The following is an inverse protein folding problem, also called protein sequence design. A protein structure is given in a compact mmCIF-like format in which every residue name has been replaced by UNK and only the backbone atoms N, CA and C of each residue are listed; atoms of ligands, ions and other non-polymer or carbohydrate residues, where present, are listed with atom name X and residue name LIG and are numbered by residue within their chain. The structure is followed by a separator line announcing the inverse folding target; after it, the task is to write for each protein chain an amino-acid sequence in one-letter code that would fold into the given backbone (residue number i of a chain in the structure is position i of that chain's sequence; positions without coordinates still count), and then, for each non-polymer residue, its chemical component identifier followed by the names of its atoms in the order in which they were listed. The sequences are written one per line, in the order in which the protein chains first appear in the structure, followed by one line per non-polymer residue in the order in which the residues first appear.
data_IF_340697702807
#
_entry.id   IF_340697702807
#
_cell.length_a   1.000
_cell.length_b   1.000
_cell.length_c   1.000
_cell.angle_alpha   90.00
_cell.angle_beta   90.00
_cell.angle_gamma   90.00
#
_symmetry.space_group_name_H-M   'P 1'
#
loop_
_entity.id
_entity.type
_entity.pdbx_description
1 polymer ?
#
# COMPACT_ATOMS: atom_id res chain seq x y z
N UNK A 1 -29.26 -14.54 32.74
CA UNK A 1 -27.85 -14.58 32.46
C UNK A 1 -27.48 -13.64 32.18
N UNK A 2 -26.53 -12.95 32.63
CA UNK A 2 -25.75 -12.03 30.90
C UNK A 2 -24.87 -13.10 30.19
N UNK A 3 -25.25 -12.52 28.79
CA UNK A 3 -25.03 -13.02 27.72
C UNK A 3 -23.32 -13.21 27.56
N UNK A 4 -23.02 -14.29 27.17
CA UNK A 4 -21.33 -14.21 27.31
C UNK A 4 -20.80 -13.77 25.36
N UNK A 5 -19.98 -12.61 25.58
CA UNK A 5 -18.83 -12.62 24.69
C UNK A 5 -17.40 -13.30 24.53
N UNK A 6 -17.43 -13.95 23.30
CA UNK A 6 -16.03 -14.59 22.91
C UNK A 6 -15.35 -13.50 21.96
N UNK A 7 -13.73 -13.64 22.08
CA UNK A 7 -13.07 -12.90 21.50
C UNK A 7 -12.25 -13.72 20.99
N UNK A 8 -12.04 -13.99 19.56
CA UNK A 8 -11.24 -14.59 18.83
C UNK A 8 -9.68 -14.50 18.93
N UNK A 9 -8.93 -15.21 19.28
CA UNK A 9 -6.93 -15.20 18.59
C UNK A 9 -6.32 -16.17 18.33
N UNK A 10 -5.54 -15.30 17.08
CA UNK A 10 -5.12 -13.88 16.81
C UNK A 10 -6.34 -13.08 16.12
N UNK A 11 -6.07 -11.45 16.33
CA UNK A 11 -7.19 -10.87 16.15
C UNK A 11 -6.65 -9.54 15.79
N UNK A 12 -6.73 -8.48 15.00
CA UNK A 12 -6.56 -7.09 14.61
C UNK A 12 -5.42 -6.85 13.79
N UNK A 13 -4.29 -6.50 14.03
CA UNK A 13 -3.51 -5.70 12.96
C UNK A 13 -2.43 -7.23 12.85
N UNK A 14 -1.73 -7.34 11.34
CA UNK A 14 -0.83 -8.46 10.66
C UNK A 14 0.61 -7.39 10.93
N UNK A 15 1.43 -8.01 10.66
CA UNK A 15 2.75 -7.19 10.72
C UNK A 15 3.02 -6.37 9.37
N UNK A 16 2.38 -6.51 7.89
CA UNK A 16 2.04 -5.42 7.20
C UNK A 16 1.52 -4.54 7.54
N UNK A 17 0.17 -4.45 7.99
CA UNK A 17 -0.44 -3.46 8.60
C UNK A 17 -0.02 -2.42 9.48
N UNK A 18 0.94 -3.28 10.32
CA UNK A 18 1.78 -2.51 11.19
C UNK A 18 2.81 -1.55 11.13
N UNK A 19 3.40 -2.18 9.80
CA UNK A 19 4.88 -2.02 9.25
C UNK A 19 3.90 -0.31 8.73
N UNK A 20 3.11 -0.60 7.74
CA UNK A 20 2.87 0.29 6.43
C UNK A 20 2.05 1.56 7.52
N UNK A 21 1.41 1.25 8.44
CA UNK A 21 0.83 2.96 9.45
C UNK A 21 1.87 3.31 9.80
N UNK A 22 3.46 2.90 10.42
CA UNK A 22 4.48 2.80 10.93
C UNK A 22 5.34 3.90 10.25
N UNK A 23 5.45 3.64 9.09
CA UNK A 23 6.02 3.85 7.27
C UNK A 23 5.36 5.40 7.39
N UNK A 24 3.84 5.81 7.39
CA UNK A 24 3.35 7.14 7.20
C UNK A 24 3.48 7.90 8.27
N UNK A 25 3.83 7.24 9.40
CA UNK A 25 3.79 7.87 11.02
C UNK A 25 4.98 8.97 10.97
N UNK A 26 6.14 7.67 10.40
CA UNK A 26 7.44 7.96 10.60
C UNK A 26 7.92 9.20 9.46
N UNK A 27 7.39 9.20 8.18
CA UNK A 27 7.17 9.75 7.36
C UNK A 27 7.04 11.54 7.72
N UNK A 28 5.85 11.56 8.25
CA UNK A 28 5.56 12.37 8.96
C UNK A 28 6.17 13.11 9.89
N UNK A 29 6.86 12.41 10.67
CA UNK A 29 7.71 13.21 11.54
C UNK A 29 8.98 13.42 11.04
N UNK A 30 9.22 12.57 9.65
CA UNK A 30 10.95 13.19 9.28
C UNK A 30 10.80 14.44 8.38
N UNK A 31 9.31 14.72 7.79
CA UNK A 31 8.91 15.04 6.22
C UNK A 31 8.48 16.43 6.41
N UNK A 32 7.60 16.02 7.64
CA UNK A 32 7.00 16.99 8.37
C UNK A 32 5.00 16.84 7.29
N UNK A 33 4.17 17.86 7.67
CA UNK A 33 3.00 17.55 6.71
C UNK A 33 2.92 18.63 5.66
N UNK A 34 2.58 18.05 4.05
CA UNK A 34 1.98 16.92 4.20
C UNK A 34 2.74 15.92 3.37
N UNK A 35 2.16 14.45 3.83
CA UNK A 35 2.79 13.62 3.29
C UNK A 35 1.84 12.76 2.83
N UNK A 36 1.95 12.14 1.47
CA UNK A 36 1.09 11.64 0.00
C UNK A 36 0.84 10.48 0.57
N UNK A 37 -0.18 9.47 0.64
CA UNK A 37 -0.35 8.03 0.52
C UNK A 37 -0.75 8.39 -0.91
N UNK A 38 -0.64 7.15 -1.49
CA UNK A 38 -1.10 6.65 -2.66
C UNK A 38 -2.30 5.50 -2.94
N UNK A 39 -3.69 5.92 -2.44
CA UNK A 39 -5.35 5.03 -1.88
C UNK A 39 -4.38 4.85 -0.34
N UNK A 40 -5.58 4.07 0.18
CA UNK A 40 -5.91 4.16 1.91
C UNK A 40 -4.47 3.54 1.74
N UNK A 41 -3.54 3.09 3.43
CA UNK A 41 -2.30 2.68 3.24
C UNK A 41 -2.87 1.49 4.17
N UNK A 42 -3.71 1.42 4.42
CA UNK A 42 -5.04 -0.03 4.56
C UNK A 42 -6.59 -0.03 4.54
N UNK A 43 -7.14 -0.55 4.37
CA UNK A 43 -8.74 -0.67 4.19
C UNK A 43 -9.23 -0.47 5.93
N UNK A 44 -8.97 0.79 6.34
CA UNK A 44 -9.41 0.45 8.03
C UNK A 44 -9.82 2.39 7.83
N UNK A 45 -11.43 2.70 8.50
CA UNK A 45 -11.71 4.12 7.99
C UNK A 45 -11.01 4.89 9.01
N UNK A 46 -10.78 4.23 10.76
CA UNK A 46 -10.51 5.02 11.77
C UNK A 46 -8.83 5.12 11.71
N UNK A 47 -7.80 4.41 10.97
CA UNK A 47 -6.44 4.71 11.00
C UNK A 47 -6.43 5.47 9.46
N UNK A 48 -6.88 5.57 8.72
CA UNK A 48 -7.36 6.39 7.49
C UNK A 48 -7.11 8.46 8.31
N UNK A 49 -8.32 8.24 9.17
CA UNK A 49 -9.03 9.18 9.71
C UNK A 49 -7.83 10.12 10.38
N UNK A 50 -7.04 9.09 11.26
CA UNK A 50 -6.22 9.33 12.22
C UNK A 50 -4.72 9.82 11.45
N UNK A 51 -4.41 9.37 10.73
CA UNK A 51 -3.29 9.82 9.62
C UNK A 51 -3.24 10.96 9.10
N UNK A 52 -4.54 11.30 8.15
CA UNK A 52 -5.11 12.59 7.63
C UNK A 52 -5.08 13.69 9.16
N UNK A 53 -5.54 13.52 10.00
CA UNK A 53 -5.34 14.42 11.21
C UNK A 53 -4.28 14.60 11.67
N UNK A 54 -3.14 14.00 10.72
CA UNK A 54 -1.22 13.99 11.90
C UNK A 54 -1.25 14.76 10.26
N UNK A 55 -1.78 15.14 9.04
CA UNK A 55 -1.23 15.59 7.98
C UNK A 55 -0.80 15.09 6.93
N UNK A 56 -1.14 13.01 6.58
CA UNK A 56 -1.69 12.72 5.67
C UNK A 56 -2.32 13.13 4.76
N UNK A 57 -2.12 13.09 3.33
CA UNK A 57 -3.28 13.22 2.05
C UNK A 57 -3.12 12.15 1.65
N UNK A 58 -4.44 11.36 1.32
CA UNK A 58 -4.48 10.37 0.52
C UNK A 58 -5.07 10.88 -0.63
N UNK A 59 -4.06 9.99 -1.78
CA UNK A 59 -4.75 10.46 -3.34
C UNK A 59 -4.67 9.21 -3.79
N UNK A 60 -5.83 9.45 -4.99
CA UNK A 60 -6.37 8.32 -5.85
C UNK A 60 -4.87 7.62 -7.21
N UNK A 61 -4.75 8.60 -7.65
CA UNK A 61 -3.73 8.96 -8.56
C UNK A 61 -2.66 9.51 -8.09
N UNK A 62 -1.28 8.61 -8.72
CA UNK A 62 -0.39 9.78 -8.89
C UNK A 62 0.11 10.76 -9.25
N UNK A 63 -0.34 11.15 -10.26
CA UNK A 63 -0.67 12.64 -10.95
C UNK A 63 -1.02 14.07 -9.63
N UNK A 64 -1.72 13.14 -8.67
CA UNK A 64 -2.37 14.18 -7.77
C UNK A 64 -1.42 14.76 -6.84
N UNK A 65 -0.30 14.20 -6.98
CA UNK A 65 1.01 14.36 -5.44
C UNK A 65 1.49 15.65 -6.45
N UNK A 66 2.05 17.08 -5.77
CA UNK A 66 2.69 17.75 -6.67
C UNK A 66 3.75 17.59 -6.52
N UNK A 67 4.94 17.82 -7.61
CA UNK A 67 6.13 17.25 -8.48
C UNK A 67 7.42 17.39 -6.73
N UNK A 68 8.05 16.84 -6.76
CA UNK A 68 9.14 16.63 -6.01
C UNK A 68 8.80 16.20 -4.44
N UNK A 69 7.12 16.02 -4.35
CA UNK A 69 7.05 15.58 -3.04
C UNK A 69 6.76 14.42 -2.93
N UNK A 70 7.00 13.77 -1.49
CA UNK A 70 7.19 12.58 -1.04
C UNK A 70 5.80 12.05 -0.86
N UNK A 71 5.59 11.26 -1.67
CA UNK A 71 4.40 9.50 -1.90
C UNK A 71 4.63 8.39 -0.86
N UNK A 72 4.05 8.18 -0.05
CA UNK A 72 4.14 6.82 0.42
C UNK A 72 3.21 5.56 -0.56
N UNK A 73 3.35 4.38 -1.03
CA UNK A 73 2.48 3.69 -1.86
C UNK A 73 2.24 2.48 -0.44
N UNK A 74 0.77 2.09 -0.69
CA UNK A 74 -0.16 1.44 0.29
C UNK A 74 0.24 -0.01 0.46
N UNK A 75 0.13 -0.75 1.37
CA UNK A 75 0.29 -1.85 1.56
C UNK A 75 0.12 -3.08 1.13
N UNK A 76 -0.98 -2.89 0.11
CA UNK A 76 -1.41 -3.71 -0.56
C UNK A 76 -0.27 -3.64 -1.90
N UNK A 77 0.63 -3.17 -2.51
CA UNK A 77 1.49 -3.46 -3.09
C UNK A 77 0.64 -2.15 -4.54
N UNK A 78 1.77 -1.68 -5.70
CA UNK A 78 1.58 -1.00 -7.26
C UNK A 78 2.24 -1.92 -8.38
N UNK A 79 1.71 -1.48 -9.46
CA UNK A 79 1.79 -1.66 -10.26
C UNK A 79 3.47 -0.94 -10.61
N UNK A 80 4.35 -1.86 -12.00
CA UNK A 80 5.44 -0.95 -12.34
C UNK A 80 5.25 0.54 -12.72
N UNK A 81 3.58 0.76 -13.50
CA UNK A 81 3.90 1.38 -14.43
C UNK A 81 3.58 2.96 -13.27
N UNK A 82 2.96 2.28 -11.68
CA UNK A 82 2.80 4.08 -11.23
C UNK A 82 4.35 3.69 -10.08
N UNK A 83 5.29 3.03 -10.19
CA UNK A 83 6.50 3.27 -9.91
C UNK A 83 7.28 4.13 -11.01
N UNK A 84 7.08 4.42 -12.55
CA UNK A 84 7.20 4.94 -13.30
C UNK A 84 6.60 6.57 -13.50
N UNK A 85 5.64 6.46 -12.98
CA UNK A 85 4.62 7.57 -13.09
C UNK A 85 5.58 8.57 -12.04
N UNK A 86 5.72 8.15 -10.51
CA UNK A 86 6.00 8.50 -9.60
C UNK A 86 7.75 9.16 -10.16
N UNK A 87 8.59 8.22 -10.65
CA UNK A 87 9.76 8.87 -11.09
C UNK A 87 9.50 9.92 -12.17
N UNK A 88 8.66 9.61 -13.01
CA UNK A 88 8.75 10.84 -14.07
C UNK A 88 8.41 11.96 -13.30
N UNK A 89 7.41 12.23 -12.49
CA UNK A 89 7.47 13.13 -11.41
C UNK A 89 8.24 13.79 -10.15
N UNK A 90 9.10 12.92 -10.56
CA UNK A 90 10.24 13.61 -9.64
C UNK A 90 9.99 13.09 -7.78
N UNK A 91 9.09 12.32 -7.98
CA UNK A 91 8.63 11.71 -6.34
C UNK A 91 9.56 11.13 -5.84
N UNK A 92 9.73 11.52 -4.16
CA UNK A 92 9.95 11.02 -3.08
C UNK A 92 9.10 10.01 -2.66
N UNK A 93 9.63 8.55 -3.33
CA UNK A 93 8.69 7.52 -3.17
C UNK A 93 9.52 6.79 -1.99
N UNK A 94 8.48 6.32 -0.68
CA UNK A 94 8.52 5.18 0.30
C UNK A 94 7.51 4.02 0.52
N UNK A 95 8.10 3.07 0.29
CA UNK A 95 7.50 1.76 -0.66
C UNK A 95 6.77 0.76 0.76
N UNK A 96 5.86 1.01 1.23
CA UNK A 96 5.25 0.37 2.77
C UNK A 96 4.50 -1.01 2.51
N UNK A 97 4.23 -1.18 1.07
CA UNK A 97 4.31 -2.91 0.69
C UNK A 97 4.41 -3.55 1.55
N UNK A 98 3.16 -4.46 1.64
CA UNK A 98 3.95 -5.91 2.43
C UNK A 98 4.70 -6.64 2.18
N UNK A 99 5.89 -7.17 2.90
CA UNK A 99 6.77 -8.18 2.03
C UNK A 99 6.40 -9.62 1.88
N UNK A 100 5.22 -9.56 2.35
CA UNK A 100 4.21 -11.11 1.41
C UNK A 100 3.68 -10.74 0.54
N UNK A 101 3.01 -9.18 -0.03
CA UNK A 101 2.76 -8.80 -1.20
C UNK A 101 4.15 -9.18 -2.14
N UNK A 102 5.05 -8.30 -2.21
CA UNK A 102 5.98 -8.06 -2.60
C UNK A 102 6.99 -9.33 -2.65
N UNK A 103 6.61 -10.30 -2.00
CA UNK A 103 6.68 -11.77 -3.06
C UNK A 103 6.06 -12.46 -3.69
N UNK A 104 5.04 -11.89 -3.82
CA UNK A 104 3.69 -12.27 -4.96
C UNK A 104 4.35 -11.94 -6.43
N UNK A 105 4.31 -10.66 -5.91
CA UNK A 105 4.85 -10.16 -6.95
C UNK A 105 6.16 -10.56 -7.69
N UNK A 106 7.25 -11.06 -6.78
CA UNK A 106 8.09 -11.21 -7.58
C UNK A 106 8.27 -12.90 -7.88
N UNK A 107 7.60 -13.92 -7.68
CA UNK A 107 7.17 -14.75 -8.11
C UNK A 107 6.30 -14.42 -9.47
N UNK A 108 4.79 -13.39 -9.86
CA UNK A 108 4.80 -12.97 -11.19
C UNK A 108 5.81 -12.90 -12.13
N UNK A 109 6.63 -11.73 -12.10
CA UNK A 109 7.78 -11.42 -12.53
C UNK A 109 8.75 -13.02 -12.77
N UNK A 110 9.04 -13.53 -12.31
CA UNK A 110 9.89 -14.79 -12.28
C UNK A 110 9.11 -15.86 -13.58
N UNK A 111 7.70 -15.94 -12.99
CA UNK A 111 6.79 -17.00 -14.27
C UNK A 111 6.71 -16.19 -15.71
N UNK A 112 6.81 -14.80 -15.83
CA UNK A 112 6.23 -13.99 -16.94
C UNK A 112 8.07 -13.82 -17.62
N UNK A 113 8.84 -13.76 -16.63
CA UNK A 113 10.37 -14.41 -17.59
C UNK A 113 10.79 -15.57 -17.68
N UNK A 114 9.71 -16.72 -17.50
CA UNK A 114 10.22 -18.26 -17.69
C UNK A 114 9.10 -18.27 -19.17
N UNK A 115 7.99 -17.33 -19.14
CA UNK A 115 7.25 -17.40 -20.68
C UNK A 115 6.00 -18.05 -19.86
N UNK A 116 5.69 -18.43 -18.89
CA UNK A 116 4.51 -19.10 -18.32
C UNK A 116 3.58 -18.45 -18.29
N UNK A 117 2.63 -18.62 -18.43
CA UNK A 117 0.96 -18.81 -18.10
C UNK A 117 0.86 -19.01 -16.77
N UNK A 118 0.05 -17.53 -16.12
CA UNK A 118 0.09 -17.24 -14.72
C UNK A 118 -1.26 -16.79 -14.71
N UNK A 119 -1.78 -18.27 -13.38
CA UNK A 119 -3.41 -18.00 -13.60
C UNK A 119 -3.58 -17.45 -11.66
N UNK A 120 -3.90 -15.77 -11.75
CA UNK A 120 -3.80 -15.04 -10.43
C UNK A 120 -5.45 -15.38 -9.72
N UNK A 121 -5.12 -15.75 -8.67
CA UNK A 121 -6.69 -15.82 -8.24
C UNK A 121 -6.69 -14.56 -7.38
N UNK A 122 -7.76 -14.00 -7.34
CA UNK A 122 -8.21 -13.10 -6.76
C UNK A 122 -9.61 -12.05 -7.06
N UNK A 123 -9.67 -10.87 -6.37
CA UNK A 123 -11.31 -10.28 -6.74
C UNK A 123 -10.42 -8.88 -8.10
N UNK A 124 -10.83 -8.91 -8.99
CA UNK A 124 -11.05 -8.06 -10.21
C UNK A 124 -11.54 -6.40 -9.66
N UNK A 125 -10.62 -5.64 -9.77
CA UNK A 125 -10.13 -4.42 -8.87
C UNK A 125 -9.63 -4.00 -7.94
N UNK A 126 -9.14 -5.29 -7.46
CA UNK A 126 -8.59 -5.23 -5.74
C UNK A 126 -7.15 -4.50 -6.03
N UNK A 127 -6.90 -3.51 -5.48
CA UNK A 127 -5.22 -2.60 -5.35
C UNK A 127 -4.31 -3.73 -5.25
N UNK A 128 -4.57 -5.04 -4.56
CA UNK A 128 -2.97 -5.76 -4.17
C UNK A 128 -3.36 -6.88 -6.02
N UNK A 129 -4.65 -6.91 -6.61
CA UNK A 129 -4.48 -8.03 -7.76
C UNK A 129 -4.50 -7.06 -9.05
N UNK A 130 -4.73 -5.86 -9.35
CA UNK A 130 -4.08 -5.23 -9.90
C UNK A 130 -2.49 -4.80 -10.11
N UNK A 131 -2.01 -4.84 -8.36
CA UNK A 131 -0.65 -4.79 -8.54
C UNK A 131 0.23 -5.61 -9.26
N UNK A 132 -0.21 -6.78 -8.67
CA UNK A 132 0.14 -8.35 -8.78
C UNK A 132 0.57 -8.62 -10.35
N UNK A 133 -1.24 -8.26 -10.70
CA UNK A 133 -0.96 -8.45 -12.24
C UNK A 133 -0.55 -7.55 -12.95
N UNK A 134 0.13 -5.94 -12.68
CA UNK A 134 0.72 -5.22 -13.56
C UNK A 134 2.01 -5.48 -13.61
N UNK A 135 2.63 -6.83 -12.76
CA UNK A 135 4.20 -7.37 -12.91
C UNK A 135 4.54 -8.47 -13.95
N UNK A 136 3.72 -8.70 -15.11
CA UNK A 136 3.59 -9.81 -15.84
C UNK A 136 3.03 -9.46 -17.26
#
# INVERSE_FOLDING_TARGET
MAKRVLLAAPRGYCAGVDRAVITVEKALELYGAPVYVRKQIVHNVHVVASLESKGAIFVDETDEVPEGKTVVFSAHGVAPLVHQQAAARSLKTIDATCPLVTKVHMEAKRFAAEDAEILLIGHHGHEEVEGTAGEA
#
